data_IF_474612407216
#
_entry.id   IF_474612407216
#
_cell.length_a   1.000
_cell.length_b   1.000
_cell.length_c   1.000
_cell.angle_alpha   90.00
_cell.angle_beta   90.00
_cell.angle_gamma   90.00
#
_symmetry.space_group_name_H-M   'P 1'
#
loop_
_entity.id
_entity.type
_entity.pdbx_description
1 polymer ?
#
# COMPACT_ATOMS: atom_id res chain seq x y z
N UNK A 1 9.43 17.72 -2.80
CA UNK A 1 9.72 17.49 -1.12
C UNK A 1 10.85 17.30 -1.19
N UNK A 2 12.03 18.57 -0.65
CA UNK A 2 13.22 17.67 -0.12
C UNK A 2 12.79 16.95 1.29
N UNK A 3 13.87 15.52 1.09
CA UNK A 3 13.62 15.11 2.81
C UNK A 3 14.99 15.88 3.50
N UNK A 4 14.90 16.84 4.08
CA UNK A 4 15.73 17.46 5.15
C UNK A 4 16.29 16.41 5.91
N UNK A 5 17.54 15.65 5.79
CA UNK A 5 17.66 15.03 7.44
C UNK A 5 18.96 15.86 8.55
N UNK A 6 18.55 15.32 9.49
CA UNK A 6 19.28 15.83 10.39
C UNK A 6 20.74 15.79 10.02
N UNK A 7 21.46 17.07 10.57
CA UNK A 7 22.74 17.27 10.33
C UNK A 7 23.87 16.95 10.86
N UNK A 8 23.50 15.89 11.85
CA UNK A 8 24.45 15.10 12.83
C UNK A 8 24.55 14.06 12.85
N UNK A 9 23.61 13.22 11.60
CA UNK A 9 23.79 11.99 11.77
C UNK A 9 24.03 11.27 10.10
N UNK A 10 24.32 12.13 9.65
CA UNK A 10 25.36 11.90 7.67
C UNK A 10 26.46 12.43 7.35
N UNK A 11 27.85 12.70 7.04
CA UNK A 11 28.57 13.25 6.85
C UNK A 11 28.46 14.07 5.52
N UNK A 12 27.45 13.89 4.89
CA UNK A 12 26.81 14.28 3.50
C UNK A 12 25.35 14.98 3.62
N UNK A 13 25.08 15.86 3.02
CA UNK A 13 23.81 15.96 3.01
C UNK A 13 23.51 15.96 1.33
N UNK A 14 22.53 15.17 0.99
CA UNK A 14 22.09 14.31 -0.08
C UNK A 14 21.21 15.18 -0.42
N UNK A 15 21.21 16.05 -1.29
CA UNK A 15 20.11 16.77 -2.56
C UNK A 15 19.51 16.02 -4.04
N UNK A 16 18.10 15.97 -3.42
CA UNK A 16 17.39 15.33 -4.56
C UNK A 16 16.55 16.72 -5.83
N UNK A 17 17.39 16.53 -6.84
CA UNK A 17 16.57 17.43 -7.54
C UNK A 17 15.76 16.91 -8.90
N UNK A 18 14.34 17.01 -8.59
CA UNK A 18 13.53 16.40 -9.31
C UNK A 18 11.99 17.49 -9.49
N UNK A 19 11.41 16.91 -10.94
CA UNK A 19 10.27 17.59 -10.56
C UNK A 19 8.72 16.66 -9.55
N UNK A 20 8.32 17.75 -8.85
CA UNK A 20 6.86 17.15 -8.40
C UNK A 20 5.99 16.15 -9.11
N UNK A 21 5.97 15.44 -9.91
CA UNK A 21 5.22 14.67 -10.59
C UNK A 21 6.12 13.11 -10.89
N UNK A 22 5.13 12.55 -10.89
CA UNK A 22 4.74 10.67 -11.18
C UNK A 22 3.66 10.64 -11.98
N UNK A 23 3.77 9.53 -12.18
CA UNK A 23 2.58 8.30 -13.09
C UNK A 23 2.28 7.71 -12.33
N UNK A 24 0.65 8.00 -12.12
CA UNK A 24 -0.03 7.61 -10.82
C UNK A 24 -0.92 6.85 -11.03
N UNK A 25 -0.86 5.90 -12.34
CA UNK A 25 -2.08 5.43 -13.21
C UNK A 25 -2.25 3.74 -12.34
N UNK A 26 -0.95 3.50 -11.74
CA UNK A 26 -0.76 2.59 -11.03
C UNK A 26 -0.06 2.74 -10.18
N UNK A 27 -0.04 2.85 -9.11
CA UNK A 27 0.66 2.80 -7.38
C UNK A 27 0.86 1.22 -6.65
N UNK A 28 1.82 1.41 -5.77
CA UNK A 28 2.16 0.95 -4.58
C UNK A 28 0.72 0.92 -3.63
N UNK A 29 0.58 -0.78 -3.17
CA UNK A 29 -0.26 -0.15 -1.60
C UNK A 29 0.36 0.34 -0.88
N UNK A 30 1.41 0.95 -0.23
CA UNK A 30 1.84 1.55 0.80
C UNK A 30 1.80 3.13 0.04
N UNK A 31 1.92 3.28 -1.25
CA UNK A 31 2.09 4.78 -1.47
C UNK A 31 0.72 4.76 -1.84
N UNK A 32 -0.52 4.07 -2.21
CA UNK A 32 -1.71 4.37 -1.75
C UNK A 32 -2.32 5.17 -0.79
N UNK A 33 -1.55 4.62 0.41
CA UNK A 33 -2.39 5.09 2.05
C UNK A 33 -2.49 6.60 2.30
N UNK A 34 -3.57 6.99 2.97
CA UNK A 34 -4.03 8.51 2.59
C UNK A 34 -4.25 9.10 1.98
N UNK A 35 -4.68 8.09 0.83
CA UNK A 35 -5.60 8.62 -0.60
C UNK A 35 -7.22 8.47 -0.80
N UNK A 36 -8.25 8.69 -0.95
CA UNK A 36 -9.19 8.34 -1.55
C UNK A 36 -9.12 8.12 -2.80
N UNK A 37 -9.97 7.07 -3.41
CA UNK A 37 -9.60 6.94 -4.70
C UNK A 37 -11.29 6.31 -5.27
N UNK A 38 -12.06 6.49 -6.40
CA UNK A 38 -13.37 6.30 -6.91
C UNK A 38 -13.42 5.18 -6.86
N UNK A 39 -12.67 4.64 -8.18
CA UNK A 39 -12.12 3.33 -8.34
C UNK A 39 -11.26 2.88 -8.05
N UNK A 40 -10.74 1.24 -7.71
CA UNK A 40 -9.26 0.70 -7.52
C UNK A 40 -9.81 -0.80 -8.35
N UNK A 41 -8.41 -1.01 -8.91
CA UNK A 41 -8.00 -2.31 -9.72
C UNK A 41 -6.58 -2.74 -8.51
N UNK A 42 -7.19 -4.07 -7.65
CA UNK A 42 -5.96 -4.35 -7.07
C UNK A 42 -5.09 -5.73 -7.57
N UNK A 43 -4.49 -5.60 -7.91
CA UNK A 43 -3.22 -6.46 -8.63
C UNK A 43 -2.45 -7.37 -7.35
N UNK A 44 -3.59 -8.87 -7.31
CA UNK A 44 -3.04 -9.76 -6.25
C UNK A 44 -2.35 -11.08 -7.20
N UNK A 45 -2.01 -11.24 -8.40
CA UNK A 45 -0.80 -11.85 -9.19
C UNK A 45 0.58 -12.21 -8.18
N UNK A 46 0.59 -11.49 -7.22
CA UNK A 46 1.47 -11.54 -6.31
C UNK A 46 0.74 -11.13 -5.08
N UNK A 47 1.20 -12.09 -4.05
CA UNK A 47 0.42 -12.18 -3.07
C UNK A 47 1.13 -10.90 -2.30
N UNK A 48 0.03 -10.62 -0.89
CA UNK A 48 0.65 -9.26 -0.16
C UNK A 48 1.56 -9.82 0.85
N UNK A 49 2.94 -9.02 1.20
CA UNK A 49 4.07 -9.31 2.16
C UNK A 49 3.64 -9.01 3.19
N UNK A 50 3.50 -8.20 4.14
CA UNK A 50 2.98 -7.32 5.11
C UNK A 50 1.49 -7.18 6.17
N UNK A 51 1.63 -7.14 7.11
CA UNK A 51 0.81 -6.99 7.83
C UNK A 51 -0.37 -5.60 7.67
N UNK A 52 -1.56 -5.55 7.19
CA UNK A 52 -2.44 -4.41 7.10
C UNK A 52 -2.30 -3.73 5.09
N UNK A 53 -1.46 -4.14 4.25
CA UNK A 53 -2.08 -4.04 3.43
C UNK A 53 -3.05 -4.59 1.87
N UNK A 54 -3.03 -5.92 3.20
CA UNK A 54 -4.42 -5.87 1.78
C UNK A 54 -5.77 -4.86 2.40
N UNK A 55 -5.85 -4.49 3.90
CA UNK A 55 -6.69 -3.64 4.66
C UNK A 55 -6.62 -2.37 3.50
N UNK A 56 -5.42 -1.92 3.89
CA UNK A 56 -4.75 -0.60 2.78
C UNK A 56 -5.46 -0.44 1.60
N UNK A 57 -5.53 -1.38 1.16
CA UNK A 57 -5.50 -1.53 -0.47
C UNK A 57 -6.98 -1.20 -0.73
N UNK A 58 -7.78 -2.43 0.29
CA UNK A 58 -9.15 -2.49 0.12
C UNK A 58 -10.17 -1.15 0.42
N UNK A 59 -9.29 -0.14 1.53
CA UNK A 59 -10.14 0.86 2.40
C UNK A 59 -9.74 2.09 1.68
N UNK A 60 -9.17 2.00 0.27
CA UNK A 60 -8.89 3.09 -0.46
C UNK A 60 -10.24 3.77 -1.39
N UNK A 61 -10.81 2.80 -1.33
CA UNK A 61 -12.50 3.02 -2.15
C UNK A 61 -13.46 2.78 -1.08
N UNK A 62 -14.64 3.83 -1.36
CA UNK A 62 -15.59 3.77 -1.07
C UNK A 62 -16.49 2.54 -0.89
N UNK A 63 -16.69 2.09 -1.64
CA UNK A 63 -17.94 0.82 -2.27
C UNK A 63 -17.23 -0.20 -2.97
N UNK A 64 -17.75 -1.27 -2.56
CA UNK A 64 -17.26 -3.07 -2.81
C UNK A 64 -17.16 -2.88 -4.09
N UNK A 65 -18.49 -2.60 -5.08
CA UNK A 65 -18.49 -2.88 -5.94
C UNK A 65 -17.58 -1.75 -7.25
N UNK A 66 -16.54 -0.65 -7.07
CA UNK A 66 -15.64 -0.12 -7.34
C UNK A 66 -14.31 -0.39 -7.00
N UNK A 67 -14.47 -2.28 -6.57
CA UNK A 67 -13.06 -2.73 -6.27
C UNK A 67 -13.02 -3.80 -7.20
N UNK A 68 -11.82 -3.67 -8.10
CA UNK A 68 -11.80 -5.30 -8.80
C UNK A 68 -10.37 -6.37 -8.55
N UNK A 69 -10.51 -7.00 -8.16
CA UNK A 69 -9.23 -7.81 -8.27
C UNK A 69 -9.19 -8.68 -8.93
N UNK A 70 -7.60 -8.39 -8.87
CA UNK A 70 -7.29 -9.42 -10.27
C UNK A 70 -6.60 -10.67 -9.22
N UNK A 71 -6.41 -11.86 -9.67
CA UNK A 71 -5.61 -13.31 -9.20
C UNK A 71 -4.74 -13.65 -10.06
N UNK A 72 -4.07 -14.65 -9.46
CA UNK A 72 -3.19 -15.53 -10.26
C UNK A 72 -3.79 -16.01 -11.53
N UNK A 73 -3.02 -16.41 -12.83
CA UNK A 73 -3.85 -16.95 -13.74
C UNK A 73 -3.79 -18.73 -13.12
N UNK A 74 -4.87 -19.25 -13.26
CA UNK A 74 -5.30 -20.34 -13.24
C UNK A 74 -5.48 -20.99 -11.66
N UNK A 75 -5.39 -20.42 -11.17
CA UNK A 75 -6.18 -20.29 -9.52
C UNK A 75 -7.43 -19.93 -9.77
N UNK A 76 -8.11 -21.40 -9.54
CA UNK A 76 -9.83 -21.11 -9.81
C UNK A 76 -10.49 -20.45 -8.12
N UNK A 77 -9.89 -20.38 -6.95
CA UNK A 77 -10.15 -19.40 -5.84
C UNK A 77 -9.82 -17.76 -5.95
N UNK A 78 -11.05 -17.52 -5.52
CA UNK A 78 -10.94 -16.00 -5.45
C UNK A 78 -10.75 -15.77 -3.66
N UNK A 79 -10.05 -16.28 -3.23
CA UNK A 79 -9.15 -15.88 -1.67
C UNK A 79 -7.37 -15.63 -1.87
N UNK A 80 -7.09 -14.68 -1.16
CA UNK A 80 -6.08 -14.40 -1.16
C UNK A 80 -6.02 -14.66 0.53
N UNK A 81 -4.43 -14.88 0.88
CA UNK A 81 -3.66 -15.06 2.49
C UNK A 81 -3.99 -13.25 2.95
N UNK A 82 -4.70 -13.56 4.24
CA UNK A 82 -4.47 -12.13 5.04
C UNK A 82 -3.35 -12.37 5.93
N UNK A 83 -2.20 -11.45 5.75
CA UNK A 83 -0.96 -11.15 6.55
C UNK A 83 -1.70 -10.39 7.91
N UNK A 84 -2.00 -11.49 9.14
CA UNK A 84 -1.96 -10.02 10.31
C UNK A 84 -0.67 -10.41 11.54
N UNK A 85 -0.20 -9.44 12.01
CA UNK A 85 0.18 -9.75 12.85
C UNK A 85 -0.41 -9.72 14.17
N UNK A 86 -0.87 -10.60 14.97
CA UNK A 86 -1.55 -10.70 16.19
C UNK A 86 -1.36 -9.87 17.53
N UNK A 87 0.41 -9.62 17.51
CA UNK A 87 0.82 -8.57 18.62
C UNK A 87 0.05 -6.99 18.70
N UNK A 88 -0.30 -6.17 17.12
CA UNK A 88 -1.38 -5.66 17.48
C UNK A 88 -2.00 -5.66 17.63
N UNK A 89 -2.85 -6.56 17.83
CA UNK A 89 -4.62 -6.71 17.68
C UNK A 89 -4.74 -7.33 19.46
N UNK A 90 -3.86 -7.73 20.47
CA UNK A 90 -3.65 -7.67 21.32
C UNK A 90 -3.34 -6.90 22.57
N UNK A 91 -2.89 -5.92 21.93
CA UNK A 91 -3.08 -4.34 22.22
C UNK A 91 -4.17 -3.60 22.12
N UNK A 92 -5.10 -3.64 21.42
CA UNK A 92 -6.40 -3.12 21.27
C UNK A 92 -7.16 -3.54 21.86
N UNK A 93 -7.67 -5.07 21.62
CA UNK A 93 -8.55 -5.63 23.24
C UNK A 93 -8.21 -5.66 24.85
N UNK A 94 -8.78 -5.55 25.79
CA UNK A 94 -8.73 -4.88 27.06
C UNK A 94 -8.68 -6.66 27.40
#
# INVERSE_FOLDING_TARGET
>A
MALDAPKDEFPVQLHHLQFPVHLAFAMTINKSQGHSVKYVGLDLRTPVFSHGQLYVALSRCTHPHRVKVIFPHGQNSTTTTNIVFTEVLRDLIP
#
